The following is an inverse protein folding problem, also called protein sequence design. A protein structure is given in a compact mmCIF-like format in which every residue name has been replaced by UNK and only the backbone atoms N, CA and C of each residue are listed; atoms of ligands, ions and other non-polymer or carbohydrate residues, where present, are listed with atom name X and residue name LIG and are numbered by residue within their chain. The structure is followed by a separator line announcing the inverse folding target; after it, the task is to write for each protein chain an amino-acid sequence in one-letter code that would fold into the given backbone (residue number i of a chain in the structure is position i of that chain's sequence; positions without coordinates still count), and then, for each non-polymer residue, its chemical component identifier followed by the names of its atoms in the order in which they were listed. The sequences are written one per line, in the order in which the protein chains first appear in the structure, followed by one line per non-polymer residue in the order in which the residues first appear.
data_IF_666608169527
#
_entry.id   IF_666608169527
#
_cell.length_a   1.000
_cell.length_b   1.000
_cell.length_c   1.000
_cell.angle_alpha   90.00
_cell.angle_beta   90.00
_cell.angle_gamma   90.00
#
_symmetry.space_group_name_H-M   'P 1'
#
loop_
_entity.id
_entity.type
_entity.pdbx_description
1 polymer ?
#
# COMPACT_ATOMS: atom_id res chain seq x y z
N UNK A 1 11.67 -25.02 28.07
CA UNK A 1 12.13 -23.94 29.03
C UNK A 1 11.21 -22.82 29.23
N UNK A 2 10.32 -22.62 30.44
CA UNK A 2 9.37 -21.55 30.89
C UNK A 2 10.26 -20.29 30.59
N UNK A 3 9.86 -19.22 30.21
CA UNK A 3 10.06 -18.04 29.41
C UNK A 3 8.98 -17.25 30.35
N UNK A 4 8.27 -17.78 30.74
CA UNK A 4 7.17 -16.80 31.55
C UNK A 4 7.63 -16.69 33.15
N UNK A 5 7.70 -15.35 33.17
CA UNK A 5 8.42 -15.56 34.83
C UNK A 5 7.15 -15.01 35.78
N UNK A 6 7.35 -15.63 36.80
CA UNK A 6 6.22 -15.70 38.14
C UNK A 6 5.14 -17.11 37.93
N UNK A 7 5.86 -17.99 36.61
CA UNK A 7 4.84 -19.15 36.25
C UNK A 7 5.05 -20.13 37.53
N UNK A 8 3.41 -20.18 38.55
CA UNK A 8 2.96 -20.78 39.24
C UNK A 8 3.05 -20.00 40.20
N UNK A 9 3.18 -18.78 40.08
CA UNK A 9 2.80 -18.26 41.15
C UNK A 9 1.43 -17.00 41.31
N UNK A 10 0.80 -17.75 40.45
CA UNK A 10 -0.71 -17.07 40.27
C UNK A 10 -1.06 -16.80 41.55
N UNK A 11 -1.53 -17.79 42.53
CA UNK A 11 -2.48 -17.74 43.89
C UNK A 11 -1.79 -16.89 44.67
N UNK A 12 -0.65 -16.99 44.86
CA UNK A 12 0.47 -15.48 45.53
C UNK A 12 -0.31 -14.36 45.04
N UNK A 13 -0.14 -13.94 43.72
CA UNK A 13 -0.37 -13.13 43.14
C UNK A 13 -1.85 -12.25 43.14
N UNK A 14 -2.80 -13.30 42.59
CA UNK A 14 -3.93 -13.07 43.54
C UNK A 14 -4.65 -12.82 44.90
N UNK A 15 -3.29 -13.35 45.82
CA UNK A 15 -3.92 -13.08 46.92
C UNK A 15 -3.55 -11.41 47.14
N UNK A 16 -2.00 -10.88 47.00
CA UNK A 16 -1.73 -9.87 46.76
C UNK A 16 -2.54 -8.54 46.51
N UNK A 17 -3.56 -9.02 45.44
CA UNK A 17 -4.93 -8.21 44.75
C UNK A 17 -5.87 -8.32 45.54
N UNK A 18 -6.37 -9.38 46.42
CA UNK A 18 -7.54 -9.34 46.90
C UNK A 18 -8.45 -10.24 46.17
N UNK A 19 -7.59 -10.93 45.12
CA UNK A 19 -8.69 -11.98 44.00
C UNK A 19 -8.89 -13.11 44.72
N UNK A 20 -9.77 -14.03 44.37
CA UNK A 20 -9.37 -15.59 44.46
C UNK A 20 -9.68 -16.71 43.27
N UNK A 21 -9.53 -15.82 42.45
CA UNK A 21 -9.91 -16.56 40.78
C UNK A 21 -9.12 -15.78 39.78
N UNK A 22 -8.47 -16.17 38.66
CA UNK A 22 -8.22 -15.27 37.37
C UNK A 22 -9.60 -14.45 36.55
N UNK A 23 -10.58 -15.44 36.76
CA UNK A 23 -12.05 -15.19 36.21
C UNK A 23 -12.52 -13.86 36.96
N UNK A 24 -11.98 -13.22 38.26
CA UNK A 24 -12.21 -12.23 39.36
C UNK A 24 -11.48 -10.82 38.81
N UNK A 25 -10.31 -11.01 37.74
CA UNK A 25 -9.75 -9.74 36.82
C UNK A 25 -10.67 -9.82 35.82
N UNK A 26 -11.76 -10.41 35.34
CA UNK A 26 -12.64 -10.12 34.59
C UNK A 26 -14.10 -9.97 35.00
N UNK A 27 -14.26 -9.17 36.33
CA UNK A 27 -15.41 -8.95 36.84
C UNK A 27 -15.97 -8.08 36.12
N UNK A 28 -15.27 -6.98 35.67
CA UNK A 28 -15.66 -5.72 34.72
C UNK A 28 -16.20 -5.83 33.02
N UNK A 29 -16.04 -7.05 32.90
CA UNK A 29 -17.12 -7.50 31.74
C UNK A 29 -18.33 -8.13 32.11
N UNK A 30 -19.25 -7.50 31.24
CA UNK A 30 -20.76 -7.47 31.59
C UNK A 30 -21.07 -9.26 30.96
N UNK A 31 -22.07 -9.89 31.52
CA UNK A 31 -22.01 -11.16 31.97
C UNK A 31 -22.64 -11.64 30.39
N UNK A 32 -23.59 -10.99 29.98
CA UNK A 32 -24.25 -10.83 28.46
C UNK A 32 -23.01 -10.90 27.22
N UNK A 33 -21.86 -10.54 27.43
CA UNK A 33 -20.60 -10.51 26.36
C UNK A 33 -19.59 -11.43 26.83
N UNK A 34 -20.04 -12.01 28.26
CA UNK A 34 -19.15 -13.10 28.65
C UNK A 34 -19.07 -14.10 27.87
N UNK A 35 -17.83 -14.78 27.35
CA UNK A 35 -18.03 -16.36 26.46
C UNK A 35 -18.21 -17.55 27.52
N UNK A 36 -19.28 -17.80 27.34
CA UNK A 36 -19.34 -19.19 28.40
C UNK A 36 -18.52 -20.39 27.78
N UNK A 37 -18.30 -20.65 26.38
CA UNK A 37 -18.08 -21.79 25.91
C UNK A 37 -16.95 -21.84 25.66
N UNK A 38 -16.03 -22.56 25.58
CA UNK A 38 -14.32 -22.39 24.45
C UNK A 38 -14.66 -22.95 23.61
N UNK A 39 -13.33 -22.43 23.17
CA UNK A 39 -13.30 -21.73 21.57
C UNK A 39 -13.33 -23.07 20.69
N UNK A 40 -13.80 -23.08 20.12
CA UNK A 40 -13.74 -24.39 18.89
C UNK A 40 -12.50 -24.88 18.54
N UNK A 41 -11.26 -24.21 19.15
CA UNK A 41 -9.55 -24.72 18.68
C UNK A 41 -9.42 -25.68 18.08
N UNK A 42 -8.47 -26.09 17.55
CA UNK A 42 -8.26 -27.35 17.57
C UNK A 42 -6.78 -28.13 18.47
N UNK A 43 -6.59 -29.07 18.79
CA UNK A 43 -5.67 -29.14 19.58
C UNK A 43 -3.96 -29.10 18.78
N UNK A 44 -3.51 -27.98 20.10
CA UNK A 44 -2.10 -28.30 19.93
C UNK A 44 -1.20 -29.01 19.04
N UNK A 45 -0.50 -28.68 17.71
CA UNK A 45 0.24 -29.40 16.80
C UNK A 45 1.68 -29.37 17.38
N UNK A 46 2.55 -30.18 16.89
CA UNK A 46 3.54 -29.42 16.89
C UNK A 46 4.18 -29.09 15.53
N UNK A 47 5.37 -28.28 15.50
CA UNK A 47 6.38 -27.41 14.63
C UNK A 47 6.08 -28.21 13.20
N UNK A 48 6.45 -29.62 13.14
CA UNK A 48 6.85 -30.54 11.99
C UNK A 48 5.55 -31.04 11.86
N UNK A 49 4.47 -31.08 12.64
CA UNK A 49 3.13 -31.72 11.79
C UNK A 49 2.38 -30.03 11.31
N UNK A 50 2.42 -28.56 12.02
CA UNK A 50 1.92 -27.63 11.34
C UNK A 50 3.04 -27.50 9.69
N UNK A 51 4.01 -27.54 9.78
CA UNK A 51 4.77 -27.54 8.77
C UNK A 51 4.14 -28.33 7.56
N UNK A 52 3.92 -29.79 7.58
CA UNK A 52 3.73 -30.81 6.60
C UNK A 52 2.39 -30.58 6.56
N UNK A 53 1.23 -29.82 7.30
CA UNK A 53 0.21 -29.48 7.08
C UNK A 53 0.41 -28.02 6.34
N UNK A 54 0.83 -27.36 6.63
CA UNK A 54 0.82 -26.34 5.45
C UNK A 54 1.67 -26.56 4.42
N UNK A 55 2.67 -27.28 3.96
CA UNK A 55 3.30 -28.27 2.51
C UNK A 55 1.90 -28.32 1.78
N UNK A 56 1.29 -29.27 2.59
CA UNK A 56 0.17 -29.98 2.14
C UNK A 56 -0.85 -29.24 1.39
N UNK A 57 -1.10 -28.33 2.21
CA UNK A 57 -2.51 -27.28 1.60
C UNK A 57 -1.74 -26.40 0.39
N UNK A 58 -0.51 -25.50 0.74
CA UNK A 58 0.00 -24.99 0.17
C UNK A 58 0.15 -25.58 -1.61
N UNK A 59 0.82 -26.59 -1.57
CA UNK A 59 1.57 -27.84 -2.73
C UNK A 59 0.00 -27.79 -3.50
N UNK A 60 -1.23 -27.85 -3.12
CA UNK A 60 -2.56 -27.65 -4.15
C UNK A 60 -2.18 -26.39 -5.05
N UNK A 61 -1.59 -25.46 -4.34
CA UNK A 61 -1.85 -23.97 -5.39
C UNK A 61 -0.65 -24.16 -6.56
N UNK A 62 -0.78 -23.26 -7.71
CA UNK A 62 -0.54 -23.12 -8.85
C UNK A 62 0.40 -22.69 -8.74
N UNK A 63 2.20 -22.70 -8.63
CA UNK A 63 2.79 -21.79 -8.88
C UNK A 63 3.50 -21.57 -10.39
N UNK A 64 3.35 -20.11 -10.22
CA UNK A 64 3.71 -19.45 -11.14
C UNK A 64 5.29 -19.94 -11.70
N UNK A 65 6.07 -19.95 -11.18
CA UNK A 65 7.39 -20.47 -11.58
C UNK A 65 7.49 -21.55 -12.60
N UNK A 66 6.63 -22.52 -12.60
CA UNK A 66 6.17 -23.70 -13.10
C UNK A 66 5.24 -23.13 -14.67
N UNK A 67 4.24 -22.35 -14.53
CA UNK A 67 3.41 -21.81 -15.44
C UNK A 67 3.77 -20.44 -15.65
N UNK A 68 2.88 -19.92 -17.17
CA UNK A 68 3.25 -18.62 -17.45
C UNK A 68 1.76 -17.90 -17.11
N UNK A 69 1.45 -16.90 -16.44
CA UNK A 69 -0.66 -16.67 -16.54
C UNK A 69 -0.02 -15.15 -17.01
N UNK A 70 -1.49 -15.46 -17.41
CA UNK A 70 -2.16 -14.17 -18.05
C UNK A 70 -2.85 -13.44 -17.29
N UNK A 71 -3.51 -13.80 -15.85
CA UNK A 71 -4.02 -13.09 -14.96
C UNK A 71 -3.34 -12.48 -14.24
N UNK A 72 -3.35 -10.87 -14.72
CA UNK A 72 -2.53 -9.86 -13.89
C UNK A 72 -2.94 -9.21 -12.33
N UNK A 73 -4.10 -8.37 -13.09
CA UNK A 73 -5.10 -7.39 -12.02
C UNK A 73 -4.37 -6.26 -11.85
N UNK A 74 -3.24 -6.37 -12.52
CA UNK A 74 -2.37 -4.84 -12.44
C UNK A 74 -1.64 -4.96 -11.33
N UNK A 75 -0.93 -6.73 -11.35
CA UNK A 75 0.08 -6.96 -10.45
C UNK A 75 1.25 -7.70 -11.80
N UNK A 76 2.40 -7.28 -11.81
CA UNK A 76 3.23 -7.58 -12.66
C UNK A 76 4.37 -8.28 -12.42
N UNK A 77 5.13 -9.41 -12.41
CA UNK A 77 6.12 -10.39 -11.72
C UNK A 77 7.28 -9.44 -12.31
N UNK A 78 8.23 -9.16 -11.18
CA UNK A 78 9.58 -8.81 -10.85
C UNK A 78 10.59 -9.61 -10.74
N UNK A 79 11.67 -9.80 -10.89
CA UNK A 79 13.11 -10.70 -10.77
C UNK A 79 13.26 -9.49 -9.14
N UNK A 80 13.17 -10.60 -8.12
CA UNK A 80 14.25 -9.92 -6.83
C UNK A 80 15.17 -10.91 -6.95
N UNK A 81 16.24 -10.55 -6.62
CA UNK A 81 17.94 -11.24 -6.42
C UNK A 81 17.40 -11.26 -4.80
N UNK A 82 18.31 -12.65 -4.73
CA UNK A 82 18.12 -13.63 -3.38
C UNK A 82 19.02 -12.42 -2.62
N UNK A 83 19.65 -11.43 -2.68
CA UNK A 83 20.67 -10.06 -2.04
C UNK A 83 19.64 -9.56 -1.45
N UNK A 84 18.15 -9.14 -2.00
CA UNK A 84 17.08 -8.03 -1.39
C UNK A 84 16.62 -8.74 -0.12
N UNK A 85 16.25 -9.68 -0.10
CA UNK A 85 15.72 -10.42 1.04
C UNK A 85 16.97 -11.05 2.15
N UNK A 86 17.92 -11.21 2.03
CA UNK A 86 19.41 -11.01 2.97
C UNK A 86 19.68 -9.70 3.84
N UNK A 87 19.30 -8.73 2.63
CA UNK A 87 19.63 -7.64 3.21
C UNK A 87 18.37 -6.41 3.83
N UNK A 88 17.20 -7.14 4.01
CA UNK A 88 16.11 -6.62 4.08
C UNK A 88 15.75 -7.28 5.46
N UNK A 89 16.13 -8.30 5.75
CA UNK A 89 16.26 -8.80 7.01
C UNK A 89 17.45 -8.75 8.17
N UNK A 90 18.29 -8.44 7.60
CA UNK A 90 19.43 -7.77 8.73
C UNK A 90 18.68 -7.05 9.80
N UNK A 91 19.15 -7.17 10.98
CA UNK A 91 19.20 -6.89 12.64
C UNK A 91 18.86 -5.43 12.60
N UNK A 92 19.40 -4.63 11.69
CA UNK A 92 20.27 -2.85 11.61
C UNK A 92 18.62 -2.58 10.92
N UNK A 93 17.75 -2.91 10.25
CA UNK A 93 16.95 -2.44 9.88
C UNK A 93 15.81 -3.13 10.35
N UNK A 94 15.84 -4.19 10.47
CA UNK A 94 14.52 -5.01 11.14
C UNK A 94 13.50 -4.54 12.20
N UNK A 95 14.96 -4.49 13.34
CA UNK A 95 14.75 -3.96 14.87
C UNK A 95 14.22 -2.85 14.71
N UNK A 96 14.47 -1.46 13.75
CA UNK A 96 14.23 -0.13 13.68
C UNK A 96 12.52 -0.22 13.66
N UNK A 97 11.96 0.42 14.62
CA UNK A 97 10.55 0.64 14.95
C UNK A 97 10.20 2.23 13.79
N UNK A 98 10.42 3.25 14.43
CA UNK A 98 10.10 3.98 13.61
C UNK A 98 11.11 5.57 14.19
N UNK A 99 11.69 6.04 13.15
CA UNK A 99 12.80 6.48 12.94
C UNK A 99 12.89 8.42 14.07
N UNK A 100 11.72 8.33 14.33
CA UNK A 100 11.43 9.55 14.98
C UNK A 100 12.62 10.30 15.86
N UNK A 101 13.55 9.12 16.55
CA UNK A 101 14.90 10.34 17.55
C UNK A 101 15.66 10.18 16.08
N UNK A 102 16.49 11.50 15.65
CA UNK A 102 17.47 11.18 15.44
C UNK A 102 18.44 10.69 15.31
N UNK A 103 19.22 11.12 16.81
CA UNK A 103 20.13 10.72 17.48
C UNK A 103 20.13 8.94 17.66
N UNK A 104 19.58 8.57 17.37
CA UNK A 104 19.36 7.15 17.53
C UNK A 104 18.93 6.42 16.65
N UNK A 105 18.37 6.91 15.20
CA UNK A 105 18.07 6.69 14.08
C UNK A 105 18.69 7.12 12.87
N UNK A 106 20.12 7.45 12.86
CA UNK A 106 20.67 8.30 11.87
C UNK A 106 20.89 7.39 10.93
N UNK A 107 21.39 6.02 10.97
CA UNK A 107 21.93 5.22 10.00
C UNK A 107 20.17 5.08 9.40
N UNK A 108 19.51 4.42 9.68
CA UNK A 108 17.92 4.61 8.81
C UNK A 108 17.81 5.77 8.33
N UNK A 109 18.01 6.95 8.78
CA UNK A 109 17.53 8.29 8.43
C UNK A 109 18.69 8.64 6.89
N UNK A 110 19.86 8.21 7.03
CA UNK A 110 20.80 8.30 5.70
C UNK A 110 20.27 7.23 4.61
N UNK A 111 20.01 5.98 5.15
CA UNK A 111 19.15 5.15 3.85
C UNK A 111 17.76 5.98 3.34
N UNK A 112 16.89 6.03 4.14
CA UNK A 112 15.86 7.03 3.70
C UNK A 112 16.23 7.96 2.89
N UNK A 113 17.25 8.69 3.25
CA UNK A 113 17.76 10.00 2.28
C UNK A 113 17.92 9.86 0.98
N UNK A 114 19.14 8.20 1.23
CA UNK A 114 19.60 7.99 -0.29
C UNK A 114 18.73 7.19 -1.02
N UNK A 115 17.55 6.55 -0.74
CA UNK A 115 16.60 6.10 -1.23
C UNK A 115 14.97 7.32 -2.22
N UNK A 116 15.28 8.38 -1.33
CA UNK A 116 14.74 9.52 -1.68
C UNK A 116 15.49 9.97 -3.08
N UNK A 117 16.38 10.28 -2.94
CA UNK A 117 17.78 10.67 -3.67
C UNK A 117 18.02 9.54 -5.39
N UNK A 118 17.75 8.35 -4.94
CA UNK A 118 17.57 7.38 -6.09
C UNK A 118 16.09 7.48 -6.81
N UNK A 119 15.24 7.33 -5.81
CA UNK A 119 13.57 7.68 -6.96
C UNK A 119 13.71 9.21 -7.62
N UNK A 120 14.13 9.87 -6.98
CA UNK A 120 13.81 11.56 -7.86
C UNK A 120 14.92 11.48 -9.08
N UNK A 121 15.92 10.52 -8.86
CA UNK A 121 16.90 10.40 -10.12
C UNK A 121 16.26 9.79 -11.04
N UNK A 122 15.72 8.75 -10.68
CA UNK A 122 15.04 7.36 -11.93
C UNK A 122 13.89 8.05 -12.17
N UNK A 123 12.75 8.64 -12.16
CA UNK A 123 11.87 9.16 -12.28
C UNK A 123 12.27 10.80 -12.50
N UNK A 124 13.11 11.65 -12.49
CA UNK A 124 13.47 12.69 -13.38
C UNK A 124 13.27 13.53 -13.00
N UNK A 125 12.06 13.73 -11.07
CA UNK A 125 11.69 14.63 -10.54
C UNK A 125 12.29 15.19 -9.35
N UNK A 126 12.59 16.56 -9.22
CA UNK A 126 13.55 16.99 -7.66
C UNK A 126 13.02 16.75 -7.17
N UNK A 127 12.00 16.25 -6.41
CA UNK A 127 11.70 16.13 -4.60
C UNK A 127 10.99 14.29 -5.12
N UNK A 128 11.14 13.45 -3.80
CA UNK A 128 10.34 12.84 -3.49
C UNK A 128 10.17 12.04 -1.91
N UNK A 129 9.25 11.75 -1.63
CA UNK A 129 9.24 11.18 -0.20
C UNK A 129 9.67 10.08 0.02
N UNK A 130 9.75 9.29 1.23
CA UNK A 130 10.02 8.04 1.39
C UNK A 130 9.22 6.72 0.64
N UNK A 131 8.63 6.62 1.02
CA UNK A 131 7.85 5.76 0.19
C UNK A 131 6.22 5.49 0.72
N UNK A 132 5.08 5.09 -0.12
CA UNK A 132 3.89 4.82 0.65
C UNK A 132 3.50 3.35 0.53
N UNK A 133 2.35 2.78 1.35
CA UNK A 133 2.25 1.23 1.61
C UNK A 133 1.98 0.82 0.62
N UNK A 134 1.58 1.19 -1.13
CA UNK A 134 1.14 0.80 -1.86
C UNK A 134 0.65 1.62 -2.84
N UNK A 135 1.12 1.16 -4.20
CA UNK A 135 0.27 1.96 -5.77
C UNK A 135 -1.01 2.44 -5.08
N UNK A 136 -1.89 1.89 -4.81
CA UNK A 136 -3.03 2.33 -4.68
C UNK A 136 -3.58 3.40 -3.31
N UNK A 137 -2.58 3.25 -2.80
CA UNK A 137 -2.70 4.20 -1.35
C UNK A 137 -1.43 5.46 -1.84
N UNK A 138 -0.66 5.45 -2.60
CA UNK A 138 0.10 6.34 -3.44
C UNK A 138 -0.49 7.50 -4.47
N UNK A 139 -1.48 6.64 -5.31
CA UNK A 139 -2.43 6.98 -6.33
C UNK A 139 -3.52 8.14 -5.27
N UNK A 140 -3.93 7.79 -4.31
CA UNK A 140 -5.35 8.47 -3.51
C UNK A 140 -4.58 9.77 -2.76
N UNK A 141 -2.96 9.45 -2.13
CA UNK A 141 -2.70 10.63 -1.66
C UNK A 141 -2.27 11.75 -2.39
N UNK A 142 -1.25 11.09 -3.97
CA UNK A 142 -1.13 11.54 -5.03
C UNK A 142 -1.69 12.85 -4.95
N UNK A 143 -3.28 12.17 -5.65
CA UNK A 143 -4.52 13.18 -5.57
C UNK A 143 -5.44 14.42 -4.52
N UNK A 144 -4.81 13.88 -3.15
CA UNK A 144 -5.50 14.22 -2.33
C UNK A 144 -4.23 15.77 -2.06
N UNK A 145 -3.44 15.39 -2.43
CA UNK A 145 -2.15 16.34 -2.11
C UNK A 145 -2.06 17.40 -3.46
N UNK A 146 -2.78 17.07 -4.86
CA UNK A 146 -2.94 18.17 -5.78
C UNK A 146 -4.06 19.02 -5.20
N UNK A 147 -5.29 18.82 -4.59
CA UNK A 147 -6.56 19.12 -4.03
C UNK A 147 -6.14 20.16 -3.08
N UNK A 148 -4.82 19.41 -1.92
CA UNK A 148 -4.54 20.72 -0.75
C UNK A 148 -3.61 21.40 -2.02
N UNK A 149 -2.79 21.17 -2.42
CA UNK A 149 -1.73 22.19 -3.34
C UNK A 149 -2.98 23.36 -4.35
N UNK A 150 -3.84 22.67 -4.63
CA UNK A 150 -5.07 23.87 -5.97
C UNK A 150 -5.92 24.73 -4.85
N UNK A 151 -5.68 24.39 -3.87
CA UNK A 151 -6.63 24.99 -2.75
C UNK A 151 -6.17 25.50 -1.21
N UNK A 152 -4.73 25.79 -2.12
CA UNK A 152 -4.13 26.25 -1.01
C UNK A 152 -4.20 25.64 0.42
N UNK A 153 -3.81 24.70 1.09
CA UNK A 153 -3.85 23.89 1.75
C UNK A 153 -5.29 23.12 2.14
N UNK A 154 -6.20 23.63 2.25
CA UNK A 154 -7.95 23.26 2.12
C UNK A 154 -7.86 21.61 1.12
N UNK A 155 -8.79 20.96 1.78
CA UNK A 155 -9.31 20.12 0.77
C UNK A 155 -10.68 20.13 1.00
N UNK A 156 -11.19 20.53 -0.57
CA UNK A 156 -12.44 21.41 -0.33
C UNK A 156 -13.05 20.49 -1.59
N UNK A 157 -14.73 20.29 -1.56
CA UNK A 157 -14.87 20.02 -2.97
C UNK A 157 -14.83 20.14 -4.01
N UNK A 158 -13.96 19.38 -5.15
CA UNK A 158 -13.37 19.70 -6.45
C UNK A 158 -13.66 18.55 -7.38
N UNK A 159 -12.89 19.08 -8.57
CA UNK A 159 -13.44 17.99 -9.79
C UNK A 159 -11.66 17.61 -9.98
N UNK A 160 -11.26 16.13 -10.25
CA UNK A 160 -10.51 15.33 -10.62
C UNK A 160 -10.73 14.64 -11.55
N UNK A 161 -9.78 14.32 -12.52
CA UNK A 161 -10.70 13.42 -14.02
C UNK A 161 -9.10 11.95 -13.55
N UNK A 162 -10.04 10.81 -13.61
CA UNK A 162 -9.07 9.73 -13.63
C UNK A 162 -9.40 8.70 -14.55
N UNK A 163 -8.42 7.76 -15.46
CA UNK A 163 -8.40 7.45 -17.03
C UNK A 163 -9.34 6.27 -16.14
N UNK A 164 -10.04 6.09 -17.43
CA UNK A 164 -11.12 4.36 -17.22
C UNK A 164 -10.18 3.24 -17.45
N UNK A 165 -8.34 3.12 -17.68
CA UNK A 165 -7.70 2.31 -17.50
C UNK A 165 -7.33 2.13 -16.86
N UNK A 166 -7.30 2.30 -15.33
CA UNK A 166 -7.04 2.34 -13.88
C UNK A 166 -7.18 0.94 -13.37
N UNK A 167 -6.66 0.22 -13.09
CA UNK A 167 -7.11 -1.06 -12.38
C UNK A 167 -8.21 -0.76 -11.18
N UNK A 168 -9.40 -1.60 -11.21
CA UNK A 168 -10.40 -1.40 -10.50
C UNK A 168 -10.28 -0.93 -9.12
N UNK A 169 -9.43 -1.96 -8.37
CA UNK A 169 -9.25 -2.09 -7.01
C UNK A 169 -8.35 -0.59 -6.64
N UNK A 170 -7.21 -0.19 -7.43
CA UNK A 170 -6.81 1.55 -7.62
C UNK A 170 -8.33 2.21 -7.26
N UNK A 171 -9.20 2.08 -8.42
CA UNK A 171 -9.96 3.27 -8.57
C UNK A 171 -11.01 3.05 -7.42
N UNK A 172 -11.08 2.04 -7.01
CA UNK A 172 -12.16 1.51 -5.46
C UNK A 172 -11.43 2.31 -3.64
N UNK A 173 -9.84 2.18 -4.13
CA UNK A 173 -9.09 2.88 -2.77
C UNK A 173 -9.10 4.52 -3.65
N UNK A 174 -9.00 4.90 -4.14
CA UNK A 174 -9.40 6.01 -4.76
C UNK A 174 -10.46 6.86 -4.66
N UNK A 175 -11.32 6.31 -4.94
CA UNK A 175 -12.85 6.70 -4.40
C UNK A 175 -13.39 6.89 -2.97
N UNK A 176 -12.63 5.88 -2.14
CA UNK A 176 -12.78 5.84 -0.59
C UNK A 176 -12.07 7.11 -0.39
N UNK A 177 -11.24 7.32 -0.60
CA UNK A 177 -9.94 8.32 0.06
C UNK A 177 -10.58 9.84 -0.24
N UNK A 178 -11.27 9.71 -1.66
CA UNK A 178 -11.33 11.12 -1.83
C UNK A 178 -13.11 11.36 -1.28
N UNK A 179 -14.16 10.40 -0.77
CA UNK A 179 -15.43 10.75 -0.63
C UNK A 179 -15.93 11.60 0.59
N UNK A 180 -14.86 11.58 1.52
CA UNK A 180 -14.61 11.91 2.40
C UNK A 180 -14.72 13.64 2.47
N UNK A 181 -13.74 14.17 1.35
CA UNK A 181 -13.87 15.46 1.18
C UNK A 181 -14.67 15.77 0.37
N UNK A 182 -16.04 15.00 -0.26
CA UNK A 182 -16.51 15.67 -1.36
C UNK A 182 -16.33 15.85 -2.77
N UNK A 183 -14.70 15.46 -3.56
CA UNK A 183 -14.03 15.08 -3.91
C UNK A 183 -14.39 14.58 -5.23
N UNK A 184 -15.03 15.26 -6.55
CA UNK A 184 -16.06 14.73 -7.50
C UNK A 184 -14.60 14.14 -8.35
N UNK A 185 -14.91 13.10 -8.89
CA UNK A 185 -14.11 11.95 -9.81
C UNK A 185 -14.99 11.88 -11.35
N UNK A 186 -14.23 12.75 -11.96
CA UNK A 186 -14.64 12.84 -13.61
C UNK A 186 -13.87 11.39 -14.42
N UNK A 187 -14.58 10.31 -15.23
CA UNK A 187 -13.61 9.43 -16.07
C UNK A 187 -13.24 9.73 -17.28
N UNK A 188 -11.83 10.16 -18.04
CA UNK A 188 -12.02 10.10 -18.80
C UNK A 188 -11.31 8.84 -19.40
N UNK A 189 -12.25 8.69 -20.78
CA UNK A 189 -12.72 7.06 -21.70
C UNK A 189 -11.20 7.14 -22.36
N UNK A 190 -11.26 5.69 -22.73
CA UNK A 190 -10.46 4.84 -23.78
C UNK A 190 -10.81 4.52 -25.30
N UNK A 191 -10.17 4.80 -26.16
CA UNK A 191 -10.39 4.38 -27.14
C UNK A 191 -10.17 2.72 -27.50
N UNK A 192 -11.01 2.46 -28.92
CA UNK A 192 -11.10 0.85 -29.01
C UNK A 192 -9.73 0.26 -28.84
N UNK A 193 -8.34 0.67 -28.89
CA UNK A 193 -7.19 0.43 -29.14
C UNK A 193 -6.62 0.40 -27.57
N UNK A 194 -7.34 0.78 -26.75
CA UNK A 194 -6.52 1.00 -25.34
C UNK A 194 -5.94 1.63 -25.17
N UNK A 195 -5.94 2.97 -26.00
CA UNK A 195 -5.11 3.97 -25.30
C UNK A 195 -6.21 5.29 -25.11
N UNK A 196 -5.85 5.76 -24.25
CA UNK A 196 -6.06 6.95 -24.10
C UNK A 196 -7.32 7.99 -24.77
N UNK A 197 -8.11 8.37 -24.84
CA UNK A 197 -8.78 9.32 -25.32
C UNK A 197 -8.53 10.35 -25.35
N UNK A 198 -7.48 10.81 -26.24
CA UNK A 198 -6.56 11.92 -25.46
C UNK A 198 -7.08 13.35 -26.12
N UNK A 199 -7.90 13.13 -27.13
CA UNK A 199 -8.79 14.30 -27.55
C UNK A 199 -10.01 14.28 -26.72
N UNK A 200 -10.70 14.09 -26.02
CA UNK A 200 -11.29 14.18 -25.06
C UNK A 200 -11.05 14.89 -23.32
N UNK A 201 -9.23 14.68 -23.42
CA UNK A 201 -8.49 15.03 -22.38
C UNK A 201 -8.69 16.43 -21.71
N UNK A 202 -8.98 17.35 -22.99
CA UNK A 202 -9.21 18.70 -23.29
C UNK A 202 -9.99 19.18 -22.03
N UNK A 203 -11.07 18.30 -21.57
CA UNK A 203 -12.23 18.98 -21.10
C UNK A 203 -11.75 18.62 -19.69
N UNK A 204 -10.75 18.10 -19.03
CA UNK A 204 -10.10 18.48 -17.76
C UNK A 204 -9.14 19.65 -17.54
N UNK A 205 -9.01 20.26 -18.53
CA UNK A 205 -8.30 22.01 -18.65
C UNK A 205 -9.10 22.95 -17.45
N UNK A 206 -8.38 23.16 -16.51
CA UNK A 206 -8.63 23.77 -15.12
C UNK A 206 -9.02 22.85 -14.32
N UNK A 207 -9.37 21.70 -14.20
CA UNK A 207 -9.60 20.82 -12.81
C UNK A 207 -8.63 20.64 -11.86
N UNK A 208 -8.43 20.20 -10.74
CA UNK A 208 -7.48 20.12 -10.07
C UNK A 208 -6.35 19.41 -10.37
N UNK A 209 -6.76 17.88 -10.76
CA UNK A 209 -5.71 17.03 -11.13
C UNK A 209 -6.15 15.93 -12.20
N UNK A 210 -5.59 15.32 -12.58
CA UNK A 210 -5.16 14.32 -14.16
C UNK A 210 -4.86 13.19 -13.15
N UNK A 211 -5.07 12.29 -13.16
CA UNK A 211 -4.70 10.76 -13.19
C UNK A 211 -4.49 9.93 -14.22
N UNK A 212 -3.28 9.03 -14.47
CA UNK A 212 -3.39 8.21 -15.75
C UNK A 212 -1.84 7.14 -14.83
N UNK A 213 -2.23 5.93 -15.76
CA UNK A 213 -1.27 5.29 -15.73
C UNK A 213 -0.69 4.67 -16.97
N UNK A 214 1.13 4.43 -16.61
CA UNK A 214 1.78 3.99 -17.72
C UNK A 214 2.79 2.67 -17.22
N UNK A 215 2.54 1.53 -17.43
CA UNK A 215 1.96 0.94 -18.51
C UNK A 215 0.22 0.92 -17.68
N UNK A 216 -0.87 1.22 -19.11
CA UNK A 216 -2.30 1.20 -18.22
C UNK A 216 -2.58 -0.19 -18.07
N UNK A 217 -3.61 -0.37 -17.57
CA UNK A 217 -4.44 -1.92 -17.66
C UNK A 217 -4.03 -2.84 -18.12
N UNK A 218 -4.08 -2.68 -19.94
CA UNK A 218 -3.42 -3.73 -20.59
C UNK A 218 -2.44 -3.65 -20.86
N UNK A 219 -1.43 -3.11 -19.75
CA UNK A 219 0.06 -3.22 -20.31
C UNK A 219 0.58 -2.51 -21.42
N UNK A 220 0.24 -1.54 -21.84
CA UNK A 220 -0.10 -0.63 -23.25
C UNK A 220 0.96 0.31 -22.60
N UNK A 221 1.91 0.90 -23.47
CA UNK A 221 2.54 2.36 -23.16
C UNK A 221 1.60 3.30 -24.22
N UNK A 222 1.27 4.37 -23.62
CA UNK A 222 0.82 5.25 -24.61
C UNK A 222 1.38 6.54 -24.59
N UNK A 223 1.75 6.29 -25.93
CA UNK A 223 2.77 7.45 -26.08
C UNK A 223 2.52 8.94 -26.22
N UNK A 224 0.69 8.73 -26.83
CA UNK A 224 -0.32 10.03 -26.65
C UNK A 224 -0.02 10.85 -25.13
N UNK A 225 0.19 10.04 -23.68
CA UNK A 225 0.23 11.15 -22.56
C UNK A 225 1.53 12.09 -22.68
N UNK A 226 2.34 12.13 -23.48
CA UNK A 226 3.82 12.92 -23.49
C UNK A 226 2.80 14.47 -24.06
N UNK A 227 1.78 14.13 -24.11
CA UNK A 227 1.11 15.69 -24.76
C UNK A 227 0.05 16.06 -23.96
N UNK A 228 -0.17 14.99 -23.12
CA UNK A 228 -1.28 15.25 -21.86
C UNK A 228 -1.43 16.57 -20.95
N UNK A 229 0.20 16.66 -20.72
CA UNK A 229 -0.02 18.22 -20.26
C UNK A 229 0.14 19.13 -20.66
N UNK A 230 -0.02 19.19 -21.76
CA UNK A 230 -0.26 20.66 -22.56
C UNK A 230 -1.93 20.95 -23.45
N UNK A 231 -2.77 19.47 -23.17
CA UNK A 231 -3.55 19.99 -23.04
C UNK A 231 -4.65 20.18 -21.96
N UNK A 232 -4.77 19.58 -21.01
CA UNK A 232 -4.86 19.82 -19.53
C UNK A 232 -4.64 21.48 -19.00
N UNK A 233 -3.88 22.19 -19.48
CA UNK A 233 -3.17 23.12 -19.10
C UNK A 233 -2.03 23.09 -18.03
N UNK A 234 -1.48 24.06 -17.86
CA UNK A 234 -0.64 24.75 -16.53
C UNK A 234 -1.27 24.60 -15.31
N UNK A 235 -2.29 24.82 -14.70
CA UNK A 235 -2.93 24.78 -13.52
C UNK A 235 -3.69 23.68 -13.32
N UNK A 236 -3.45 22.37 -13.63
CA UNK A 236 -3.96 21.25 -13.99
C UNK A 236 -2.80 20.24 -13.47
N UNK A 237 -2.81 19.56 -12.04
CA UNK A 237 -1.52 18.57 -11.71
C UNK A 237 -1.98 17.47 -12.79
N UNK A 238 -1.12 17.01 -13.31
CA UNK A 238 -0.46 15.44 -14.21
C UNK A 238 -0.14 14.67 -12.76
N UNK A 239 -0.94 13.53 -12.77
CA UNK A 239 -0.40 12.42 -11.45
C UNK A 239 0.18 11.45 -12.71
N UNK A 240 0.89 10.64 -12.62
CA UNK A 240 1.42 9.68 -13.49
C UNK A 240 1.83 8.34 -12.89
N UNK A 241 0.92 7.41 -12.63
CA UNK A 241 1.11 6.36 -12.29
C UNK A 241 2.21 5.39 -12.94
N UNK A 242 3.49 4.99 -12.16
CA UNK A 242 4.14 4.40 -13.05
C UNK A 242 4.91 3.28 -12.91
N UNK A 243 5.48 2.23 -13.64
CA UNK A 243 6.56 0.93 -13.67
C UNK A 243 7.58 1.30 -13.34
N UNK A 244 7.84 1.21 -12.37
CA UNK A 244 9.63 1.65 -12.68
C UNK A 244 10.46 0.87 -13.18
N UNK A 245 10.12 -0.39 -13.82
CA UNK A 245 10.95 -1.23 -15.10
C UNK A 245 10.46 -0.18 -16.40
N UNK A 246 9.32 -0.13 -16.59
CA UNK A 246 9.18 0.93 -17.75
C UNK A 246 9.84 1.59 -18.23
N UNK A 247 10.04 3.01 -17.10
CA UNK A 247 11.14 3.83 -17.02
C UNK A 247 12.41 3.43 -17.79
N UNK A 248 12.91 2.21 -17.85
CA UNK A 248 14.33 1.74 -18.47
C UNK A 248 13.56 1.71 -20.70
N UNK A 249 12.08 2.14 -20.74
CA UNK A 249 11.84 2.61 -21.84
C UNK A 249 11.46 3.61 -22.48
N UNK A 250 10.19 4.01 -21.63
CA UNK A 250 10.06 5.60 -21.45
C UNK A 250 10.50 6.55 -20.68
N UNK A 251 11.25 7.82 -21.05
CA UNK A 251 11.98 8.74 -20.83
C UNK A 251 10.59 10.09 -20.82
#
# INVERSE_FOLDING_TARGET
MDQLPNLGREQEMLSIMGLNSIEDLFSNIPEGVKRTVPLPLPLPQSEEEIWRDAQHLLGSNINLDSRPSFLSAGLARNFVPTMVGMLATRGEFLTSYTPYQAEVSQGMLQAMWEFQTMISELVSLPISNVSMYDASTSAAEAITCAVRVHNKKALQKETIYVSELVPPHRMSVIENYVQGAGINIQILKHKKNGLLDIDSASIANGSCAVYVEQPNSFGILDEGLLKLKDLIGENTALIVGIDAVSLGIVS
#
